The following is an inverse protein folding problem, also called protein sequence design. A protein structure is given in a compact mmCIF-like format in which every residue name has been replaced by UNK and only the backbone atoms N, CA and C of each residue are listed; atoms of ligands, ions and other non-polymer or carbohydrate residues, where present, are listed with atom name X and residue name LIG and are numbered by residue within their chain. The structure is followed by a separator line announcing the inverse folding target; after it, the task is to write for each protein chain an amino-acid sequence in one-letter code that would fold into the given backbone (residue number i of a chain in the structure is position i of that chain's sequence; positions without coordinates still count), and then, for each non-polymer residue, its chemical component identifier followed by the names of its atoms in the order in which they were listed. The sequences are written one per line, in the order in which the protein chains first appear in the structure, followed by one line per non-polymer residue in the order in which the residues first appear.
data_IF_461640447981
#
_entry.id   IF_461640447981
#
_cell.length_a   1.000
_cell.length_b   1.000
_cell.length_c   1.000
_cell.angle_alpha   90.00
_cell.angle_beta   90.00
_cell.angle_gamma   90.00
#
_symmetry.space_group_name_H-M   'P 1'
#
loop_
_entity.id
_entity.type
_entity.pdbx_description
1 polymer ?
#
# COMPACT_ATOMS: atom_id res chain seq x y z
N UNK A 1 -29.20 11.45 -9.05
CA UNK A 1 -28.91 11.07 -7.53
C UNK A 1 -29.44 9.81 -7.04
N UNK A 2 -28.65 8.90 -6.78
CA UNK A 2 -29.04 7.71 -6.52
C UNK A 2 -29.55 7.44 -4.69
N UNK A 3 -30.75 6.93 -4.68
CA UNK A 3 -31.14 7.02 -3.12
C UNK A 3 -31.26 5.23 -3.24
N UNK A 4 -30.67 4.59 -1.88
CA UNK A 4 -30.77 3.20 -1.40
C UNK A 4 -31.10 3.30 0.13
N UNK A 5 -32.04 2.34 0.40
CA UNK A 5 -32.40 1.84 1.49
C UNK A 5 -31.70 0.99 1.78
N UNK A 6 -31.25 0.60 3.25
CA UNK A 6 -30.33 -0.30 4.31
C UNK A 6 -31.56 -0.37 5.27
N UNK A 7 -31.89 -1.44 5.20
CA UNK A 7 -32.52 -2.33 6.81
C UNK A 7 -32.06 -1.82 7.58
N UNK A 8 -30.45 -2.15 7.89
CA UNK A 8 -29.64 -1.89 9.14
C UNK A 8 -27.82 -1.44 7.84
N UNK A 9 -27.84 -0.05 9.18
CA UNK A 9 -26.01 -0.02 8.33
C UNK A 9 -25.41 0.32 9.67
N UNK A 10 -23.94 0.06 9.88
CA UNK A 10 -23.05 0.69 10.50
C UNK A 10 -22.97 2.15 10.18
N UNK A 11 -22.88 3.03 11.15
CA UNK A 11 -22.67 4.37 11.19
C UNK A 11 -21.77 5.15 12.11
N UNK A 12 -20.50 5.49 11.55
CA UNK A 12 -19.13 5.78 12.77
C UNK A 12 -19.52 4.38 13.45
N UNK A 13 -19.43 4.86 15.08
CA UNK A 13 -19.53 3.81 15.68
C UNK A 13 -20.87 2.76 16.57
N UNK A 14 -21.93 3.23 15.36
CA UNK A 14 -23.08 2.25 15.79
C UNK A 14 -23.97 1.73 14.91
N UNK A 15 -24.66 0.61 14.82
CA UNK A 15 -25.72 0.50 14.07
C UNK A 15 -26.77 1.43 13.76
N UNK A 16 -27.16 1.41 12.84
CA UNK A 16 -28.67 2.47 12.88
C UNK A 16 -30.01 1.56 12.20
N UNK A 17 -30.98 1.50 12.12
CA UNK A 17 -31.89 0.57 11.51
C UNK A 17 -32.53 1.71 10.54
N UNK A 18 -33.11 1.35 9.64
CA UNK A 18 -34.28 2.01 8.33
C UNK A 18 -33.18 3.00 7.70
N UNK A 19 -31.98 2.87 7.61
CA UNK A 19 -31.03 3.80 6.85
C UNK A 19 -31.85 4.27 5.12
N UNK A 20 -31.94 5.27 4.89
CA UNK A 20 -31.63 5.66 3.34
C UNK A 20 -30.40 6.40 3.04
N UNK A 21 -29.73 5.91 2.29
CA UNK A 21 -28.08 6.74 1.78
C UNK A 21 -28.51 7.43 0.26
N UNK A 22 -28.48 8.70 0.22
CA UNK A 22 -28.67 9.45 -0.61
C UNK A 22 -26.97 9.68 -1.05
N UNK A 23 -26.86 9.64 -2.67
CA UNK A 23 -25.71 9.75 -3.44
C UNK A 23 -25.74 10.98 -4.46
N UNK A 24 -24.72 11.64 -4.92
CA UNK A 24 -24.35 12.69 -6.11
C UNK A 24 -24.52 11.84 -7.01
N UNK A 25 -24.37 12.25 -8.02
CA UNK A 25 -24.02 11.43 -9.52
C UNK A 25 -23.05 11.59 -9.56
N UNK A 26 -21.57 11.42 -9.14
CA UNK A 26 -20.58 10.79 -8.67
C UNK A 26 -20.84 10.03 -7.53
N UNK A 27 -21.37 9.43 -6.73
CA UNK A 27 -21.39 8.32 -6.09
C UNK A 27 -21.11 8.81 -5.02
N UNK A 28 -20.62 10.01 -4.21
CA UNK A 28 -20.70 10.61 -3.03
C UNK A 28 -21.40 10.09 -2.36
N UNK A 29 -21.64 9.84 -1.11
CA UNK A 29 -22.41 10.03 -0.08
C UNK A 29 -22.91 10.99 0.65
N UNK A 30 -24.44 11.81 -0.16
CA UNK A 30 -24.56 13.34 0.53
C UNK A 30 -25.33 13.57 1.62
N UNK A 31 -26.36 12.64 1.96
CA UNK A 31 -26.91 12.35 2.88
C UNK A 31 -27.13 10.99 3.79
N UNK A 32 -27.15 10.75 5.00
CA UNK A 32 -27.97 9.57 5.17
C UNK A 32 -28.68 9.96 6.53
N UNK A 33 -30.09 9.43 6.44
CA UNK A 33 -31.24 9.76 7.36
C UNK A 33 -31.55 8.32 7.89
N UNK A 34 -31.54 8.12 8.80
CA UNK A 34 -31.97 6.98 9.66
C UNK A 34 -33.62 6.74 10.22
N UNK A 35 -34.09 5.38 10.73
CA UNK A 35 -35.45 5.17 11.07
C UNK A 35 -36.68 5.94 10.20
N UNK A 36 -36.01 5.86 8.98
CA UNK A 36 -37.01 5.95 7.48
C UNK A 36 -37.61 4.96 6.42
N UNK A 37 -38.11 5.04 5.59
CA UNK A 37 -39.30 4.74 5.09
C UNK A 37 -38.68 4.15 3.68
N UNK A 38 -38.64 3.09 3.06
CA UNK A 38 -37.76 3.10 1.48
C UNK A 38 -38.06 3.87 0.76
N UNK A 39 -39.06 4.04 0.47
CA UNK A 39 -40.16 4.87 -0.59
C UNK A 39 -39.68 3.90 -1.91
N UNK A 40 -39.14 4.78 -2.81
CA UNK A 40 -38.58 4.73 -4.14
C UNK A 40 -36.85 4.01 -4.27
N UNK A 41 -36.34 4.19 -2.97
CA UNK A 41 -35.54 3.63 -3.12
C UNK A 41 -34.88 2.72 -3.44
N UNK A 42 -33.97 2.65 -3.96
CA UNK A 42 -33.09 0.73 -4.57
C UNK A 42 -32.86 0.15 -2.69
N UNK A 43 -33.40 -0.93 -2.75
CA UNK A 43 -33.67 -2.09 -1.72
C UNK A 43 -32.17 -2.39 -1.55
N UNK A 44 -31.21 -2.78 -0.52
CA UNK A 44 -30.42 -3.42 -0.27
C UNK A 44 -30.84 -4.78 0.62
N UNK A 45 -30.18 -5.46 0.07
CA UNK A 45 -30.45 -6.99 0.53
C UNK A 45 -30.08 -7.31 1.87
N UNK A 46 -29.47 -6.44 2.79
CA UNK A 46 -29.27 -6.86 4.18
C UNK A 46 -28.84 -5.31 4.64
N UNK A 47 -27.38 -5.76 5.73
CA UNK A 47 -27.07 -4.71 6.50
C UNK A 47 -25.89 -4.69 6.00
N UNK A 48 -25.58 -3.13 5.91
CA UNK A 48 -24.31 -2.30 4.99
C UNK A 48 -23.58 -1.55 6.17
N UNK A 49 -22.44 -2.29 6.18
CA UNK A 49 -20.72 -1.99 6.48
C UNK A 49 -19.95 -0.77 5.73
N UNK A 50 -19.07 0.13 6.10
CA UNK A 50 -18.25 0.50 5.43
C UNK A 50 -17.42 0.07 4.72
N UNK A 51 -16.83 0.16 3.16
CA UNK A 51 -15.79 -1.21 2.57
C UNK A 51 -14.85 -0.74 3.40
N UNK A 52 -14.01 -1.93 3.44
CA UNK A 52 -12.36 -2.15 3.87
C UNK A 52 -11.54 -1.08 2.53
N UNK A 53 -10.38 -0.97 3.38
CA UNK A 53 -9.59 -0.35 2.12
C UNK A 53 -8.80 -1.18 2.61
N UNK A 54 -7.87 -1.79 1.11
CA UNK A 54 -6.97 -2.70 1.23
C UNK A 54 -5.46 -1.62 0.99
N UNK A 55 -4.85 -1.15 2.49
CA UNK A 55 -3.88 -0.51 2.09
C UNK A 55 -1.98 -0.83 1.71
N UNK A 56 -1.96 -1.91 1.38
CA UNK A 56 -0.69 -2.29 0.71
C UNK A 56 -1.07 -3.58 -0.32
N UNK A 57 -0.59 -3.39 -1.39
CA UNK A 57 -0.90 -4.45 -2.17
C UNK A 57 0.41 -4.09 -3.37
N UNK A 58 0.97 -5.76 -4.30
CA UNK A 58 2.07 -5.73 -4.74
C UNK A 58 1.18 -6.76 -5.99
N UNK A 59 0.41 -6.37 -6.58
CA UNK A 59 -0.33 -7.02 -7.52
C UNK A 59 0.21 -7.79 -8.63
N UNK A 60 1.01 -7.95 -8.97
CA UNK A 60 1.63 -8.71 -9.56
C UNK A 60 1.80 -10.06 -8.75
N UNK A 61 2.26 -10.01 -7.82
CA UNK A 61 2.21 -10.74 -6.53
C UNK A 61 1.38 -12.57 -6.74
N UNK A 62 -0.08 -11.57 -7.42
CA UNK A 62 -1.13 -12.71 -7.13
C UNK A 62 -0.71 -14.01 -8.23
N UNK A 63 0.10 -13.65 -9.32
CA UNK A 63 0.42 -14.38 -9.97
C UNK A 63 1.28 -15.47 -9.44
N UNK A 64 2.10 -15.69 -8.38
CA UNK A 64 2.87 -17.28 -8.11
C UNK A 64 2.08 -17.09 -6.45
N UNK A 65 0.94 -16.37 -6.11
CA UNK A 65 0.12 -16.97 -4.76
C UNK A 65 0.36 -18.89 -4.88
N UNK A 66 0.55 -19.22 -3.14
CA UNK A 66 0.79 -20.52 -3.22
C UNK A 66 1.91 -21.53 -4.04
N UNK A 67 2.35 -20.98 -5.04
CA UNK A 67 3.68 -21.64 -6.05
C UNK A 67 5.08 -21.39 -5.35
N UNK A 68 5.24 -20.84 -4.28
CA UNK A 68 6.25 -20.65 -3.35
C UNK A 68 6.71 -22.15 -2.09
N UNK A 69 5.16 -22.14 -1.83
CA UNK A 69 4.81 -22.80 -0.75
C UNK A 69 5.67 -25.01 -1.20
N UNK A 70 7.11 -25.13 -1.34
CA UNK A 70 7.74 -25.67 -1.93
C UNK A 70 9.08 -25.79 -1.08
N UNK A 71 9.03 -26.57 -0.13
CA UNK A 71 10.49 -26.53 0.52
C UNK A 71 11.98 -26.84 -0.21
N UNK A 72 12.51 -26.13 -0.71
CA UNK A 72 13.50 -26.44 -1.44
C UNK A 72 14.87 -26.34 -0.88
N UNK A 73 14.92 -25.43 0.14
CA UNK A 73 16.25 -25.91 1.60
C UNK A 73 15.73 -26.13 3.02
N UNK A 74 16.35 -26.51 3.55
CA UNK A 74 15.70 -26.45 5.45
C UNK A 74 15.90 -25.30 6.11
N UNK A 75 16.21 -24.74 5.42
CA UNK A 75 16.02 -22.95 5.96
C UNK A 75 15.60 -21.92 4.97
N UNK A 76 14.65 -22.75 4.15
CA UNK A 76 13.62 -21.61 3.57
C UNK A 76 13.45 -20.55 4.08
N UNK A 77 13.59 -19.08 3.70
CA UNK A 77 13.42 -17.89 4.18
C UNK A 77 12.66 -16.51 3.03
N UNK A 78 12.19 -15.52 3.84
CA UNK A 78 11.86 -14.58 2.98
C UNK A 78 12.96 -14.38 1.67
N UNK A 79 14.36 -14.52 1.96
CA UNK A 79 14.98 -14.56 0.93
C UNK A 79 15.22 -15.16 -0.21
N UNK A 80 14.70 -16.14 -0.08
CA UNK A 80 14.27 -17.46 -1.49
C UNK A 80 13.46 -17.38 -1.49
N UNK A 81 12.41 -17.01 -1.27
CA UNK A 81 11.06 -16.71 -1.65
C UNK A 81 11.14 -15.50 -2.52
N UNK A 82 12.17 -14.21 -1.84
CA UNK A 82 12.11 -13.36 -2.85
C UNK A 82 12.94 -13.63 -4.47
N UNK A 83 14.06 -14.54 -4.53
CA UNK A 83 14.46 -15.39 -5.59
C UNK A 83 13.54 -15.77 -6.60
N UNK A 84 12.60 -16.27 -6.15
CA UNK A 84 11.47 -16.99 -6.63
C UNK A 84 10.53 -16.00 -7.27
N UNK A 85 10.19 -14.74 -6.65
CA UNK A 85 9.40 -13.42 -7.04
C UNK A 85 10.13 -12.78 -8.23
N UNK A 86 11.62 -12.39 -8.22
CA UNK A 86 12.27 -11.58 -9.18
C UNK A 86 12.37 -12.82 -10.38
N UNK A 87 12.56 -14.18 -10.27
CA UNK A 87 12.36 -14.65 -11.18
C UNK A 87 11.48 -14.39 -12.23
N UNK A 88 10.08 -14.48 -11.40
CA UNK A 88 8.83 -14.00 -12.28
C UNK A 88 8.47 -12.78 -12.73
N UNK A 89 9.42 -11.86 -12.04
CA UNK A 89 8.95 -9.96 -12.17
C UNK A 89 9.96 -10.00 -13.55
N UNK A 90 10.96 -10.65 -13.70
CA UNK A 90 11.80 -10.23 -15.12
C UNK A 90 11.13 -10.65 -16.42
N UNK A 91 10.24 -11.12 -16.04
CA UNK A 91 9.33 -12.42 -17.59
C UNK A 91 7.91 -11.15 -17.59
N UNK A 92 7.40 -10.52 -16.82
CA UNK A 92 6.25 -9.75 -16.86
C UNK A 92 6.22 -8.47 -18.08
N UNK A 93 5.47 -8.47 -18.75
CA UNK A 93 5.19 -7.60 -19.97
C UNK A 93 4.00 -6.68 -19.05
N UNK A 94 4.14 -5.11 -19.73
CA UNK A 94 2.89 -4.55 -19.26
C UNK A 94 1.11 -4.86 -19.40
N UNK A 95 0.85 -5.66 -20.20
CA UNK A 95 -0.53 -6.01 -20.27
C UNK A 95 -0.74 -7.29 -19.66
N UNK A 96 0.46 -8.17 -19.26
CA UNK A 96 0.36 -9.21 -18.12
C UNK A 96 -0.19 -8.84 -16.73
N UNK A 97 0.90 -7.79 -16.40
CA UNK A 97 0.62 -7.03 -15.32
C UNK A 97 -1.09 -6.66 -15.36
N UNK A 98 -1.28 -5.59 -16.05
CA UNK A 98 -3.02 -5.62 -16.20
C UNK A 98 -3.79 -6.38 -15.89
N UNK A 99 -3.35 -7.47 -16.49
CA UNK A 99 -4.41 -8.79 -16.84
C UNK A 99 -4.79 -9.39 -15.23
N UNK A 100 -3.25 -9.33 -14.47
CA UNK A 100 -3.25 -9.98 -13.53
C UNK A 100 -3.24 -9.30 -12.26
N UNK A 101 -3.66 -8.12 -12.64
CA UNK A 101 -4.15 -6.61 -11.36
C UNK A 101 -5.76 -6.51 -11.68
N UNK A 102 -6.13 -7.09 -13.13
CA UNK A 102 -7.53 -6.60 -13.16
C UNK A 102 -8.56 -8.12 -12.29
N UNK A 103 -7.70 -9.41 -12.21
CA UNK A 103 -8.14 -10.32 -11.62
C UNK A 103 -8.24 -10.32 -10.17
N UNK A 104 -7.22 -9.66 -9.77
CA UNK A 104 -7.29 -9.36 -8.29
C UNK A 104 -7.67 -8.55 -7.87
N UNK A 105 -7.85 -7.40 -8.58
CA UNK A 105 -8.88 -6.25 -7.85
C UNK A 105 -10.51 -6.69 -7.92
N UNK A 106 -10.93 -7.49 -9.07
CA UNK A 106 -11.92 -7.95 -8.74
C UNK A 106 -12.00 -8.76 -7.82
N UNK A 107 -11.24 -9.46 -7.65
CA UNK A 107 -11.05 -11.07 -6.11
C UNK A 107 -11.27 -9.77 -5.11
N UNK A 108 -10.69 -9.17 -4.75
CA UNK A 108 -10.29 -7.93 -3.37
C UNK A 108 -11.87 -7.24 -3.57
N UNK A 109 -12.75 -6.48 -4.47
CA UNK A 109 -13.73 -5.82 -4.67
C UNK A 109 -15.13 -7.35 -3.97
N UNK A 110 -14.84 -8.85 -4.37
CA UNK A 110 -15.86 -10.13 -4.17
C UNK A 110 -15.32 -10.23 -2.62
N UNK A 111 -14.34 -9.76 -1.91
CA UNK A 111 -13.74 -9.66 -0.55
C UNK A 111 -14.26 -8.49 0.32
N UNK A 112 -14.91 -7.71 0.08
CA UNK A 112 -15.38 -6.34 0.25
C UNK A 112 -14.58 -5.16 0.71
N UNK A 113 -13.24 -5.26 -0.19
CA UNK A 113 -12.17 -4.02 -0.40
C UNK A 113 -12.89 -3.75 -1.16
N UNK A 114 -13.11 -1.95 -0.88
CA UNK A 114 -13.44 -1.23 -1.95
C UNK A 114 -12.40 -0.12 -2.95
N UNK A 115 -11.40 -0.17 -1.98
CA UNK A 115 -9.92 0.58 -2.39
C UNK A 115 -8.81 -0.32 -2.24
N UNK A 116 -8.04 0.02 -3.03
CA UNK A 116 -6.54 -0.64 -2.92
C UNK A 116 -5.56 0.55 -3.06
N UNK A 117 -4.29 0.26 -1.95
CA UNK A 117 -3.47 1.04 -2.25
C UNK A 117 -2.54 0.30 -2.65
N UNK A 118 -2.04 0.87 -4.19
CA UNK A 118 -0.86 -0.08 -5.00
C UNK A 118 0.50 -0.04 -4.80
N UNK A 119 1.21 -0.53 -4.20
CA UNK A 119 2.64 0.01 -3.82
C UNK A 119 3.39 -0.89 -4.59
N UNK A 120 3.94 -0.03 -6.11
CA UNK A 120 3.94 -0.57 -7.57
C UNK A 120 5.87 0.25 -7.71
N UNK A 121 6.28 -1.16 -7.58
CA UNK A 121 7.78 -0.72 -8.43
C UNK A 121 8.18 -1.88 -8.93
N UNK A 122 7.88 -1.98 -10.20
CA UNK A 122 7.89 -2.82 -11.20
C UNK A 122 7.64 -1.82 -12.22
N UNK A 123 8.56 -1.31 -12.67
CA UNK A 123 8.65 0.61 -13.89
C UNK A 123 9.00 0.34 -14.94
N UNK A 124 10.13 -1.22 -15.38
CA UNK A 124 11.27 -0.54 -16.19
C UNK A 124 10.65 -2.17 -17.10
N UNK A 125 11.40 -2.34 -18.33
CA UNK A 125 11.10 -3.62 -19.49
C UNK A 125 12.22 -4.69 -18.73
N UNK A 126 12.01 -5.83 -19.28
CA UNK A 126 13.10 -6.91 -18.87
C UNK A 126 14.68 -6.62 -18.82
N UNK A 127 14.83 -5.44 -19.77
CA UNK A 127 16.72 -4.53 -19.59
C UNK A 127 16.77 -3.69 -18.72
N UNK A 128 15.42 -3.01 -17.69
CA UNK A 128 15.93 -2.04 -16.92
C UNK A 128 15.62 -0.82 -17.61
N UNK A 129 14.93 -0.75 -18.80
CA UNK A 129 15.05 0.50 -19.41
C UNK A 129 13.82 0.99 -19.72
N UNK A 130 13.06 2.45 -19.08
CA UNK A 130 12.35 2.98 -18.79
C UNK A 130 11.24 2.23 -20.47
N UNK A 131 10.11 2.07 -20.14
CA UNK A 131 8.75 2.23 -20.91
C UNK A 131 8.35 3.54 -21.28
N UNK A 132 7.62 3.78 -22.43
CA UNK A 132 7.35 4.66 -22.98
C UNK A 132 5.90 5.38 -21.81
N UNK A 133 5.52 6.12 -21.43
CA UNK A 133 4.34 6.72 -21.05
C UNK A 133 4.04 6.09 -19.69
N UNK A 134 4.88 5.44 -18.70
CA UNK A 134 4.83 4.54 -17.81
C UNK A 134 4.17 3.45 -17.92
N UNK A 135 3.53 2.32 -18.94
CA UNK A 135 2.68 1.59 -19.75
C UNK A 135 2.82 0.29 -18.32
N UNK A 136 3.71 0.29 -17.62
CA UNK A 136 3.44 -0.34 -16.07
C UNK A 136 1.85 0.08 -15.30
N UNK A 137 2.08 1.44 -14.91
CA UNK A 137 1.44 2.04 -14.31
C UNK A 137 0.08 2.67 -15.27
N UNK A 138 -0.19 2.65 -16.25
CA UNK A 138 -1.19 2.74 -17.22
C UNK A 138 -2.05 1.57 -17.25
N UNK A 139 -1.44 0.09 -16.85
CA UNK A 139 -1.74 -1.21 -16.96
C UNK A 139 -2.81 -1.17 -15.91
N UNK A 140 -2.34 -0.73 -14.47
CA UNK A 140 -2.63 -0.68 -12.96
C UNK A 140 -3.92 0.09 -13.10
N UNK A 141 -3.80 0.99 -13.44
CA UNK A 141 -4.75 2.29 -13.66
C UNK A 141 -6.26 1.64 -14.18
N UNK A 142 -5.49 1.03 -15.67
CA UNK A 142 -6.67 0.57 -16.29
C UNK A 142 -7.33 -0.97 -15.61
N UNK A 143 -6.92 -1.31 -15.09
CA UNK A 143 -6.64 -2.47 -14.20
C UNK A 143 -8.24 -1.97 -13.14
N UNK A 144 -7.89 -1.13 -12.56
CA UNK A 144 -8.42 -0.67 -11.60
C UNK A 144 -9.93 0.11 -12.01
N UNK A 145 -9.71 0.42 -13.20
CA UNK A 145 -11.27 1.05 -14.16
C UNK A 145 -11.74 0.12 -14.51
N UNK A 146 -11.23 -1.33 -14.47
CA UNK A 146 -12.10 -2.63 -15.64
C UNK A 146 -12.70 -2.97 -13.97
N UNK A 147 -12.32 -3.21 -13.06
CA UNK A 147 -12.85 -4.25 -11.89
C UNK A 147 -13.69 -3.30 -11.39
N UNK A 148 -13.75 -1.84 -11.52
CA UNK A 148 -14.50 -0.68 -10.57
C UNK A 148 -14.18 -0.64 -9.03
N UNK A 149 -12.73 -0.90 -8.80
CA UNK A 149 -12.15 -0.67 -7.30
C UNK A 149 -11.33 0.67 -7.50
N UNK A 150 -11.45 1.54 -6.25
CA UNK A 150 -10.93 2.39 -6.21
C UNK A 150 -9.17 2.42 -5.86
N UNK A 151 -8.35 3.18 -6.04
CA UNK A 151 -7.02 3.02 -6.33
C UNK A 151 -6.48 4.21 -5.89
N UNK A 152 -5.16 3.96 -4.82
CA UNK A 152 -3.99 4.82 -4.72
C UNK A 152 -3.29 4.32 -4.76
N UNK A 153 -2.35 4.68 -6.20
CA UNK A 153 -1.21 4.70 -6.72
C UNK A 153 0.15 5.08 -5.91
N UNK A 154 0.61 3.92 -5.65
CA UNK A 154 2.25 3.97 -5.07
C UNK A 154 3.49 4.29 -5.85
N UNK A 155 3.27 4.89 -6.76
CA UNK A 155 4.96 4.49 -7.56
C UNK A 155 6.15 4.58 -6.48
N UNK A 156 6.95 3.71 -6.56
CA UNK A 156 8.10 3.45 -5.56
C UNK A 156 9.45 4.24 -5.83
N UNK A 157 10.12 4.49 -5.29
CA UNK A 157 11.30 4.71 -5.23
C UNK A 157 12.48 3.86 -4.82
N UNK A 158 13.33 3.29 -5.86
CA UNK A 158 13.97 2.23 -5.54
C UNK A 158 15.07 2.47 -6.01
N UNK A 159 16.23 2.65 -5.39
CA UNK A 159 17.56 3.29 -6.09
C UNK A 159 18.86 2.23 -5.26
N UNK A 160 18.38 1.54 -4.19
CA UNK A 160 19.75 0.28 -3.88
C UNK A 160 19.56 -1.08 -3.35
N UNK A 161 20.27 -1.68 -3.37
CA UNK A 161 20.32 -3.23 -2.77
C UNK A 161 20.19 -3.02 -1.69
N UNK A 162 20.80 -2.57 -0.55
CA UNK A 162 20.98 -2.50 0.95
C UNK A 162 21.11 -0.96 1.13
N UNK A 163 21.17 -1.20 2.75
CA UNK A 163 21.50 0.17 3.79
C UNK A 163 23.41 0.63 2.95
N UNK A 164 23.36 1.78 3.48
CA UNK A 164 24.30 2.14 2.74
C UNK A 164 25.08 2.91 1.07
N UNK A 165 23.46 2.50 0.63
CA UNK A 165 23.45 2.87 -0.89
C UNK A 165 24.42 2.03 -1.63
N UNK A 166 24.72 0.93 -1.41
CA UNK A 166 24.59 -0.03 -2.14
C UNK A 166 24.73 -0.22 -3.33
N UNK A 167 25.13 -0.34 -4.50
CA UNK A 167 24.65 -0.94 -5.95
C UNK A 167 23.29 -1.74 -6.00
N UNK A 168 22.23 -1.57 -7.01
CA UNK A 168 21.39 -2.32 -7.37
C UNK A 168 22.10 -3.61 -8.08
N UNK A 169 21.18 -4.82 -7.78
CA UNK A 169 21.52 -6.25 -8.34
C UNK A 169 20.83 -6.05 -9.54
N UNK A 170 21.44 -6.74 -10.54
CA UNK A 170 20.77 -7.27 -11.87
C UNK A 170 19.37 -7.52 -11.59
N UNK A 171 19.04 -8.23 -10.47
CA UNK A 171 17.61 -8.40 -10.57
C UNK A 171 17.03 -7.32 -9.87
N UNK A 172 17.38 -6.32 -9.35
CA UNK A 172 16.21 -5.08 -8.91
C UNK A 172 16.22 -4.02 -10.43
N UNK A 173 16.72 -4.20 -11.23
CA UNK A 173 17.05 -3.61 -12.28
C UNK A 173 16.05 -2.78 -13.27
N UNK A 174 14.54 -3.47 -13.47
CA UNK A 174 13.25 -3.12 -13.06
C UNK A 174 12.57 -2.13 -12.64
N UNK A 175 13.51 -2.04 -11.12
CA UNK A 175 12.31 -1.41 -10.41
C UNK A 175 13.25 0.30 -9.60
N UNK A 176 14.79 0.31 -10.32
CA UNK A 176 15.70 1.25 -10.37
C UNK A 176 15.50 2.45 -10.56
N UNK A 177 14.83 3.55 -10.01
CA UNK A 177 14.37 4.75 -10.01
C UNK A 177 15.52 5.94 -9.70
N UNK A 178 15.89 7.01 -10.77
CA UNK A 178 16.55 8.40 -9.94
C UNK A 178 15.66 9.54 -9.42
N UNK A 179 16.10 9.77 -8.23
CA UNK A 179 14.79 10.85 -7.71
C UNK A 179 14.09 11.91 -8.83
N UNK A 180 14.96 12.41 -9.77
CA UNK A 180 14.34 13.20 -11.01
C UNK A 180 13.29 12.36 -11.23
N UNK A 181 14.04 11.38 -11.94
CA UNK A 181 12.66 10.56 -12.50
C UNK A 181 11.44 10.17 -12.21
N UNK A 182 11.64 9.84 -10.83
CA UNK A 182 10.40 9.34 -9.89
C UNK A 182 9.82 10.93 -9.62
N UNK A 183 10.61 12.14 -9.96
CA UNK A 183 9.65 13.41 -9.36
C UNK A 183 8.82 13.46 -10.93
N UNK A 184 9.10 13.46 -11.61
CA UNK A 184 8.01 13.69 -12.86
C UNK A 184 7.43 12.27 -13.32
N UNK A 185 7.84 11.32 -12.50
CA UNK A 185 6.42 9.96 -12.95
C UNK A 185 5.88 10.66 -11.80
N UNK A 186 5.70 11.19 -10.37
CA UNK A 186 4.66 11.55 -9.58
C UNK A 186 3.78 12.90 -10.52
N UNK A 187 4.56 13.56 -11.06
CA UNK A 187 3.67 14.68 -11.82
C UNK A 187 3.04 14.20 -12.67
N UNK A 188 3.04 12.93 -13.57
CA UNK A 188 2.05 12.45 -14.50
C UNK A 188 1.01 11.94 -13.80
N UNK A 189 1.35 10.77 -12.74
CA UNK A 189 0.17 10.17 -12.39
C UNK A 189 -0.58 11.32 -10.93
N UNK A 190 -0.17 12.61 -10.89
CA UNK A 190 -1.03 13.73 -10.42
C UNK A 190 -2.08 14.39 -11.58
N UNK A 191 -1.08 13.89 -12.40
CA UNK A 191 -1.93 14.84 -14.10
C UNK A 191 -3.06 13.83 -13.85
N UNK A 192 -2.65 12.51 -14.23
CA UNK A 192 -4.27 11.44 -14.36
C UNK A 192 -4.54 11.00 -13.54
N UNK A 193 -4.80 11.28 -12.25
CA UNK A 193 -5.79 11.27 -11.11
C UNK A 193 -6.35 12.43 -10.96
N UNK A 194 -6.27 13.55 -11.77
CA UNK A 194 -6.99 14.79 -10.91
C UNK A 194 -8.47 14.58 -11.59
N UNK A 195 -8.99 14.09 -12.21
CA UNK A 195 -10.35 14.07 -12.72
C UNK A 195 -10.90 12.88 -12.79
N UNK A 196 -10.13 11.63 -11.64
CA UNK A 196 -10.45 10.56 -11.86
C UNK A 196 -10.92 10.36 -10.36
N UNK A 197 -12.47 10.15 -9.87
CA UNK A 197 -12.68 10.51 -8.59
C UNK A 197 -12.47 9.04 -7.37
N UNK A 198 -11.92 8.17 -8.41
CA UNK A 198 -11.56 6.81 -7.56
C UNK A 198 -10.44 6.25 -7.71
N UNK A 199 -9.19 7.46 -8.21
CA UNK A 199 -7.73 7.31 -8.23
C UNK A 199 -7.16 8.87 -7.77
N UNK A 200 -6.28 8.00 -6.63
CA UNK A 200 -5.90 9.08 -5.49
C UNK A 200 -4.47 8.26 -5.79
N UNK A 201 -3.17 9.17 -5.52
CA UNK A 201 -2.14 8.84 -5.56
C UNK A 201 -1.10 9.46 -4.34
N UNK A 202 0.19 8.80 -4.31
CA UNK A 202 1.14 9.41 -2.79
C UNK A 202 2.67 9.26 -3.17
N UNK A 203 3.50 9.46 -2.05
CA UNK A 203 4.60 8.95 -2.34
C UNK A 203 4.73 7.87 -1.40
N UNK A 204 6.08 6.88 -2.20
CA UNK A 204 6.72 5.61 -1.79
C UNK A 204 8.06 5.60 -2.04
N UNK A 205 8.83 4.93 -0.45
CA UNK A 205 9.97 4.91 -0.59
C UNK A 205 9.70 2.78 -0.18
N UNK A 206 10.56 2.12 -0.91
CA UNK A 206 10.57 0.81 -1.21
C UNK A 206 10.66 0.67 0.39
N UNK A 207 12.21 1.02 0.88
CA UNK A 207 12.32 0.70 2.42
C UNK A 207 13.70 1.48 2.67
N UNK A 208 13.99 1.60 4.14
CA UNK A 208 15.52 1.89 4.28
C UNK A 208 16.81 1.68 3.49
N UNK A 209 16.34 0.44 3.12
CA UNK A 209 17.66 -0.50 2.56
C UNK A 209 17.58 0.12 0.81
N UNK A 210 16.47 0.60 0.14
CA UNK A 210 16.16 0.81 -1.16
C UNK A 210 16.73 2.47 -1.33
N UNK A 211 16.78 3.17 -0.64
CA UNK A 211 17.04 4.56 -0.64
C UNK A 211 17.68 5.31 0.10
N UNK A 212 18.48 6.54 -0.19
CA UNK A 212 18.80 7.10 0.84
C UNK A 212 18.33 8.26 1.59
N UNK A 213 19.03 8.74 2.81
CA UNK A 213 18.44 9.58 3.65
C UNK A 213 18.22 11.35 2.73
N UNK A 214 18.72 11.51 2.06
CA UNK A 214 18.94 12.41 1.10
C UNK A 214 17.78 12.36 -0.10
N UNK A 215 17.88 11.26 -0.72
CA UNK A 215 16.58 10.69 -2.09
C UNK A 215 15.38 11.02 -1.01
N UNK A 216 15.26 10.92 0.64
CA UNK A 216 14.01 10.77 1.36
C UNK A 216 13.51 12.11 0.97
N UNK A 217 14.89 13.33 1.69
CA UNK A 217 14.60 14.46 2.28
C UNK A 217 14.15 15.96 0.74
N UNK A 218 14.85 14.78 -0.17
CA UNK A 218 14.63 15.59 -1.84
C UNK A 218 12.91 15.68 -2.77
N UNK A 219 12.66 14.24 -2.27
CA UNK A 219 11.29 13.93 -2.60
C UNK A 219 10.24 14.23 -1.58
N UNK A 220 10.42 14.28 -0.24
CA UNK A 220 9.37 15.11 0.55
C UNK A 220 9.72 16.69 0.64
N UNK A 221 10.79 17.07 0.54
CA UNK A 221 10.67 18.83 -0.04
C UNK A 221 10.02 19.04 -1.30
N UNK A 222 10.22 18.52 -2.21
CA UNK A 222 9.36 18.71 -3.68
C UNK A 222 7.89 17.99 -4.00
N UNK A 223 7.43 17.25 -2.75
CA UNK A 223 6.13 16.87 -3.12
C UNK A 223 5.09 18.04 -2.21
N UNK A 224 3.40 17.33 -2.99
CA UNK A 224 2.87 18.45 -1.34
C UNK A 224 2.80 17.67 -0.22
N UNK A 225 3.12 18.43 1.19
CA UNK A 225 2.20 17.98 2.14
C UNK A 225 1.08 17.25 1.92
N UNK A 226 0.01 16.93 2.93
CA UNK A 226 -1.41 16.14 2.32
C UNK A 226 -1.55 14.71 1.87
N UNK A 227 -0.11 14.59 0.68
CA UNK A 227 0.11 13.17 -0.18
C UNK A 227 0.60 11.94 0.95
N UNK A 228 -0.38 11.13 0.72
CA UNK A 228 0.12 9.68 1.40
C UNK A 228 1.64 9.43 1.35
N UNK A 229 2.51 9.03 2.86
CA UNK A 229 3.97 8.79 2.75
C UNK A 229 3.98 6.97 2.87
N UNK A 230 4.55 6.28 1.90
CA UNK A 230 4.34 4.40 2.28
C UNK A 230 5.78 4.34 2.44
N UNK A 231 6.20 3.41 3.16
CA UNK A 231 7.20 2.88 3.38
C UNK A 231 7.32 0.80 4.11
N UNK A 232 8.36 0.38 3.08
CA UNK A 232 8.17 -0.96 4.36
C UNK A 232 9.48 -0.50 5.42
N UNK A 233 9.10 -0.91 6.62
CA UNK A 233 10.21 -1.13 7.27
C UNK A 233 9.79 -2.01 8.70
N UNK A 234 10.90 -2.52 9.09
CA UNK A 234 11.00 -3.63 10.42
C UNK A 234 9.97 -4.71 10.17
N UNK A 235 10.23 -5.02 9.11
CA UNK A 235 9.60 -6.41 8.49
C UNK A 235 10.17 -7.26 9.05
N UNK A 236 11.52 -7.78 9.37
CA UNK A 236 12.32 -8.79 9.34
C UNK A 236 13.07 -8.43 10.23
N UNK A 237 13.73 -9.30 11.11
CA UNK A 237 14.78 -9.48 12.04
C UNK A 237 16.00 -8.98 11.70
N UNK A 238 16.56 -9.75 10.05
CA UNK A 238 17.63 -9.20 9.74
C UNK A 238 17.55 -7.73 9.21
N UNK A 239 16.62 -6.86 8.74
CA UNK A 239 17.09 -5.49 8.42
C UNK A 239 17.04 -4.80 9.69
N UNK A 240 16.13 -5.18 11.05
CA UNK A 240 17.10 -4.73 12.22
C UNK A 240 18.51 -4.74 12.59
N UNK A 241 18.96 -6.30 12.22
CA UNK A 241 20.41 -6.31 12.81
C UNK A 241 21.38 -5.33 11.84
N UNK A 242 20.65 -5.65 10.62
CA UNK A 242 21.58 -4.89 9.31
C UNK A 242 21.89 -3.01 9.42
N UNK A 243 20.48 -2.76 9.90
CA UNK A 243 20.39 -1.36 10.20
C UNK A 243 21.02 -0.78 11.56
N UNK A 244 21.43 -1.82 12.52
CA UNK A 244 22.36 -1.62 13.66
C UNK A 244 23.75 -1.68 13.49
N UNK A 245 24.03 -2.62 12.70
CA UNK A 245 25.08 -2.43 11.98
C UNK A 245 25.62 -1.19 11.21
N UNK A 246 25.08 -0.96 10.71
CA UNK A 246 24.72 0.35 9.56
C UNK A 246 25.17 1.61 10.71
N UNK A 247 24.46 2.12 11.07
CA UNK A 247 23.61 3.08 11.56
C UNK A 247 23.95 3.04 13.20
N UNK A 248 24.07 2.27 13.58
CA UNK A 248 23.54 2.34 15.21
C UNK A 248 22.04 2.43 15.86
N UNK A 249 21.21 2.54 14.68
CA UNK A 249 19.87 2.87 14.88
C UNK A 249 18.75 1.57 14.69
N UNK A 250 17.55 1.60 15.28
CA UNK A 250 16.80 0.34 15.00
C UNK A 250 16.49 0.97 13.46
N UNK A 251 15.51 0.49 12.66
CA UNK A 251 14.58 1.13 11.23
C UNK A 251 13.91 2.30 11.87
N UNK A 252 12.77 2.17 12.75
CA UNK A 252 11.73 2.69 13.04
C UNK A 252 12.42 4.16 13.54
N UNK A 253 13.41 3.90 14.99
CA UNK A 253 14.51 4.72 15.56
C UNK A 253 14.57 5.00 14.27
N UNK A 254 15.62 4.93 13.71
CA UNK A 254 16.08 6.19 12.78
C UNK A 254 15.36 7.08 11.58
N UNK A 255 13.87 5.85 11.81
CA UNK A 255 13.60 7.13 10.78
C UNK A 255 12.74 8.35 11.16
N UNK A 256 12.62 8.04 12.55
CA UNK A 256 11.68 8.94 13.28
C UNK A 256 12.96 10.08 14.04
N UNK A 257 14.08 9.56 13.75
CA UNK A 257 15.03 10.79 13.98
C UNK A 257 15.72 11.44 12.93
N UNK A 258 15.55 11.59 11.78
CA UNK A 258 15.28 12.00 10.57
C UNK A 258 14.20 13.28 9.76
N UNK A 259 13.41 12.33 10.19
CA UNK A 259 11.75 12.47 9.00
C UNK A 259 10.61 13.20 10.19
N UNK A 260 10.29 14.02 10.46
CA UNK A 260 8.85 14.20 11.05
C UNK A 260 7.86 13.22 10.21
N UNK A 261 7.55 12.49 10.92
CA UNK A 261 6.60 11.43 10.48
C UNK A 261 5.67 11.50 11.33
N UNK A 262 4.44 11.50 10.69
CA UNK A 262 2.92 12.01 11.19
C UNK A 262 2.09 11.29 10.39
N UNK A 263 0.43 11.16 10.66
CA UNK A 263 -0.76 11.10 10.57
C UNK A 263 -0.54 10.82 8.57
N UNK A 264 0.50 11.01 8.36
CA UNK A 264 0.53 10.64 6.59
C UNK A 264 0.88 9.88 6.29
N UNK A 265 1.83 8.97 6.83
CA UNK A 265 3.09 8.05 6.59
C UNK A 265 2.07 6.72 7.52
N UNK A 266 2.09 5.52 6.34
CA UNK A 266 1.92 4.03 6.20
C UNK A 266 2.78 3.92 6.67
N UNK A 267 3.27 3.10 7.94
CA UNK A 267 4.32 2.55 7.87
C UNK A 267 4.13 0.55 7.57
N UNK A 268 4.39 0.24 6.78
CA UNK A 268 4.02 -1.09 6.20
C UNK A 268 5.10 -2.32 6.78
N UNK A 269 4.35 -3.26 7.68
CA UNK A 269 4.69 -4.19 8.49
C UNK A 269 5.05 -4.02 10.07
N UNK A 270 5.98 -3.08 9.72
CA UNK A 270 6.50 -2.66 11.08
C UNK A 270 6.02 -3.51 12.62
N UNK A 271 6.58 -4.88 12.30
CA UNK A 271 6.82 -6.15 12.61
C UNK A 271 7.76 -5.96 14.21
N UNK A 272 8.79 -5.58 13.40
CA UNK A 272 9.98 -5.96 14.88
C UNK A 272 10.06 -4.08 15.49
N UNK A 273 9.41 -4.27 16.70
CA UNK A 273 9.63 -2.93 17.30
C UNK A 273 9.90 -2.77 19.03
N UNK A 274 10.90 -1.85 19.27
CA UNK A 274 11.08 -1.95 21.07
C UNK A 274 9.85 -0.74 21.16
N UNK A 275 9.57 -0.62 22.88
CA UNK A 275 8.23 -0.03 23.23
C UNK A 275 9.08 1.57 22.72
N UNK A 276 10.19 1.84 22.47
CA UNK A 276 9.98 3.41 22.49
C UNK A 276 9.56 3.55 21.45
N UNK A 277 10.14 3.15 20.10
CA UNK A 277 9.42 2.84 18.68
C UNK A 277 7.60 2.35 18.85
N UNK A 278 6.98 1.77 19.57
CA UNK A 278 6.12 1.38 19.60
C UNK A 278 5.28 2.83 20.22
N UNK A 279 5.62 3.36 21.13
CA UNK A 279 5.68 4.67 21.73
C UNK A 279 5.32 5.89 20.63
N UNK A 280 6.55 6.03 20.47
CA UNK A 280 6.72 6.69 18.95
C UNK A 280 5.87 6.90 17.69
N UNK A 281 5.94 6.17 17.84
CA UNK A 281 4.66 5.28 16.40
C UNK A 281 3.54 5.91 16.42
N UNK A 282 2.75 5.56 17.95
CA UNK A 282 1.28 5.77 18.18
C UNK A 282 1.14 7.31 18.05
N UNK A 283 2.14 8.14 18.78
CA UNK A 283 2.77 9.77 19.20
C UNK A 283 2.23 10.43 17.66
N UNK A 284 2.91 9.80 16.75
CA UNK A 284 2.86 10.24 15.57
C UNK A 284 1.82 10.40 14.59
N UNK A 285 0.56 9.29 15.05
CA UNK A 285 -0.61 9.14 14.41
C UNK A 285 -0.29 8.31 12.86
N UNK A 286 1.15 8.29 12.97
CA UNK A 286 1.26 7.27 11.90
C UNK A 286 0.54 5.59 11.58
N UNK A 287 -0.03 5.36 10.85
CA UNK A 287 -0.35 4.13 10.51
C UNK A 287 0.22 2.97 9.85
N UNK A 288 0.23 1.81 11.14
CA UNK A 288 0.40 0.20 11.03
C UNK A 288 0.04 0.03 10.17
N UNK A 289 0.92 -0.69 8.86
CA UNK A 289 -0.05 -1.21 7.36
C UNK A 289 0.04 -2.57 7.73
N UNK A 290 -0.47 -3.30 8.32
CA UNK A 290 -0.63 -4.90 8.98
C UNK A 290 -0.48 -5.84 7.84
N UNK A 291 -0.03 -6.50 7.30
CA UNK A 291 -0.71 -7.34 6.26
C UNK A 291 -0.66 -9.21 6.62
N UNK A 292 -1.10 -9.38 7.64
CA UNK A 292 -1.14 -10.48 8.81
C UNK A 292 -1.01 -12.05 8.23
N UNK A 293 -1.82 -11.89 6.52
CA UNK A 293 -1.57 -13.45 5.65
C UNK A 293 -0.39 -13.52 5.41
N UNK A 294 0.69 -12.43 4.96
CA UNK A 294 1.65 -12.35 3.93
C UNK A 294 2.81 -12.67 5.36
N UNK A 295 2.76 -11.66 6.58
CA UNK A 295 3.69 -11.70 7.36
C UNK A 295 3.97 -13.22 8.46
N UNK A 296 2.62 -13.93 8.24
CA UNK A 296 2.52 -15.43 8.30
C UNK A 296 2.77 -15.71 7.66
N UNK A 297 2.94 -15.83 6.00
CA UNK A 297 4.12 -16.77 5.10
C UNK A 297 4.88 -16.83 5.23
N UNK A 298 5.22 -15.23 5.08
CA UNK A 298 7.06 -15.08 5.00
C UNK A 298 7.48 -15.08 6.01
N UNK A 299 7.27 -15.97 7.59
CA UNK A 299 7.70 -15.81 8.82
C UNK A 299 8.39 -14.92 9.42
N UNK A 300 7.89 -13.43 9.55
CA UNK A 300 8.19 -12.10 9.12
C UNK A 300 8.14 -11.96 10.99
N UNK A 301 6.88 -12.33 11.75
CA UNK A 301 6.70 -12.22 12.78
C UNK A 301 5.73 -11.82 13.45
N UNK A 302 5.16 -11.11 15.05
CA UNK A 302 3.74 -11.10 15.22
C UNK A 302 4.14 -9.38 15.36
N UNK A 303 3.22 -8.44 14.34
CA UNK A 303 3.36 -6.76 15.22
C UNK A 303 2.82 -7.03 17.29
N UNK A 304 2.88 -5.71 17.97
CA UNK A 304 2.82 -5.60 19.11
C UNK A 304 1.25 -4.58 19.11
N UNK A 305 0.47 -5.39 18.61
CA UNK A 305 -1.04 -5.00 17.90
C UNK A 305 -1.53 -4.16 19.81
N UNK A 306 -1.29 -5.18 20.24
CA UNK A 306 -2.26 -4.49 21.78
C UNK A 306 -1.53 -3.90 22.43
N UNK A 307 -0.50 -3.16 22.59
CA UNK A 307 0.56 -2.54 23.57
C UNK A 307 0.37 -0.98 22.31
N UNK A 308 0.35 -1.09 20.85
CA UNK A 308 0.02 0.05 20.02
C UNK A 308 -1.48 0.54 20.37
N UNK A 309 -2.49 -0.56 19.90
CA UNK A 309 -3.85 -0.49 20.42
C UNK A 309 -4.11 0.47 21.73
N UNK A 310 -3.51 0.55 22.50
CA UNK A 310 -3.48 0.30 23.86
C UNK A 310 -2.97 2.27 24.21
N UNK A 311 -2.13 2.52 23.49
CA UNK A 311 -1.64 3.36 23.05
C UNK A 311 -2.15 4.66 22.73
N UNK A 312 -3.44 4.48 21.69
CA UNK A 312 -4.06 4.84 20.61
C UNK A 312 -3.76 5.19 19.29
N UNK A 313 -2.94 3.61 18.70
CA UNK A 313 -1.95 3.49 17.85
C UNK A 313 -3.19 3.08 16.83
N UNK A 314 -2.78 3.89 15.26
CA UNK A 314 -3.51 3.64 14.27
C UNK A 314 -3.25 2.21 13.23
N UNK A 315 -4.25 1.71 12.85
CA UNK A 315 -4.25 0.72 12.14
C UNK A 315 -5.61 0.59 10.85
N UNK A 316 -5.01 -0.22 9.75
CA UNK A 316 -5.75 -0.45 8.58
C UNK A 316 -6.73 0.94 8.20
N UNK A 317 -6.36 1.98 8.36
CA UNK A 317 -7.53 3.18 7.65
C UNK A 317 -6.57 4.11 7.62
N UNK A 318 -7.17 4.72 6.41
CA UNK A 318 -6.37 6.35 5.74
C UNK A 318 -8.13 6.99 5.73
N UNK A 319 -8.23 7.81 6.52
CA UNK A 319 -9.40 8.60 6.32
C UNK A 319 -9.99 9.36 5.29
#
# INVERSE_FOLDING_TARGET
MAVYFAPRAQLADRWQENVLIATDDQGFIRALTTDSTPGDAVRLAGPVIPAMANLHSHAFQRAMAGLAEVAGDSQDSFWTWRDLMYRMVQRLSPEQVGAIATHLYIDMLKGGYSQVAEFHYLHHDPHGQPYADDAMLQQLMQAAHTAGIGQTLLPVLYSYSDFGAQPASDGQRRFIQHTDAYLQQQQRVAQWSAQQPLINHGLCFHSLRAVSEAQMHEVLAASAAHLPVHIHVAEQEKEVSDSLAWSGERPVAWLYNRFAVDARWSLIHATHLDQQEIARMADSGAIAGLCPTTEANLGDGIFPAVEYIGRGGRLGHWP
#
